data_IF_890592265855
#
_entry.id   IF_890592265855
#
_cell.length_a   1.000
_cell.length_b   1.000
_cell.length_c   1.000
_cell.angle_alpha   90.00
_cell.angle_beta   90.00
_cell.angle_gamma   90.00
#
_symmetry.space_group_name_H-M   'P 1'
#
loop_
_entity.id
_entity.type
_entity.pdbx_description
1 polymer ?
#
# COMPACT_ATOMS: atom_id res chain seq x y z
N UNK A 1 5.29 18.99 -18.73
CA UNK A 1 4.52 19.18 -17.50
C UNK A 1 5.36 19.37 -16.33
N UNK A 2 4.78 20.09 -15.16
CA UNK A 2 5.18 20.48 -14.03
C UNK A 2 5.57 19.18 -12.78
N UNK A 3 5.13 18.30 -12.94
CA UNK A 3 4.33 16.95 -12.19
C UNK A 3 4.31 15.99 -12.79
N UNK A 4 5.18 14.55 -12.22
CA UNK A 4 5.12 12.89 -13.56
C UNK A 4 5.00 12.23 -11.88
N UNK A 5 5.15 11.29 -12.60
CA UNK A 5 5.39 10.09 -11.15
C UNK A 5 6.82 9.79 -11.39
N UNK A 6 7.13 9.45 -10.11
CA UNK A 6 8.51 9.44 -9.68
C UNK A 6 8.90 7.81 -10.10
N UNK A 7 10.28 8.13 -10.62
CA UNK A 7 10.70 6.90 -11.56
C UNK A 7 11.84 6.43 -11.21
N UNK A 8 12.38 5.66 -11.05
CA UNK A 8 14.26 5.17 -10.82
C UNK A 8 14.90 4.82 -11.63
N UNK A 9 15.53 4.83 -12.58
CA UNK A 9 16.31 4.01 -13.54
C UNK A 9 16.72 2.20 -12.83
N UNK A 10 16.73 1.33 -13.50
CA UNK A 10 16.89 -0.04 -13.04
C UNK A 10 18.52 0.32 -13.10
N UNK A 11 19.19 -0.29 -12.03
CA UNK A 11 20.68 -0.34 -11.74
C UNK A 11 21.14 -1.22 -12.83
N UNK A 12 21.99 -1.75 -13.90
CA UNK A 12 22.39 -2.70 -14.32
C UNK A 12 22.76 -4.39 -13.70
N UNK A 13 22.90 -4.50 -12.44
CA UNK A 13 22.82 -5.40 -12.08
C UNK A 13 21.52 -5.55 -10.65
N UNK A 14 20.39 -5.02 -10.96
CA UNK A 14 19.27 -5.43 -10.34
C UNK A 14 18.49 -6.28 -11.25
N UNK A 15 18.32 -7.18 -10.06
CA UNK A 15 17.31 -8.44 -10.71
C UNK A 15 15.84 -7.91 -10.40
N UNK A 16 15.21 -8.03 -11.16
CA UNK A 16 13.32 -7.64 -11.11
C UNK A 16 13.22 -9.34 -10.11
N UNK A 17 11.73 -9.20 -10.03
CA UNK A 17 10.87 -10.35 -9.57
C UNK A 17 10.65 -10.96 -11.05
N UNK A 18 10.91 -12.87 -11.02
CA UNK A 18 10.51 -13.41 -12.38
C UNK A 18 9.10 -13.12 -12.26
N UNK A 19 9.02 -12.84 -14.19
CA UNK A 19 7.82 -12.98 -14.77
C UNK A 19 7.88 -13.69 -15.90
N UNK A 20 6.19 -14.38 -15.76
CA UNK A 20 6.61 -15.45 -17.23
C UNK A 20 6.27 -14.64 -18.59
N UNK A 21 6.81 -14.14 -19.15
CA UNK A 21 7.33 -13.49 -20.57
C UNK A 21 5.46 -13.75 -21.76
N UNK A 22 5.17 -14.83 -21.47
CA UNK A 22 3.77 -15.41 -22.79
C UNK A 22 2.99 -14.67 -22.47
N UNK A 23 2.42 -15.55 -20.75
CA UNK A 23 1.63 -14.53 -20.03
C UNK A 23 1.56 -13.36 -19.99
N UNK A 24 2.21 -12.79 -19.65
CA UNK A 24 2.61 -11.23 -19.77
C UNK A 24 2.19 -10.45 -20.60
N UNK A 25 2.77 -10.70 -22.04
CA UNK A 25 2.31 -10.12 -23.18
C UNK A 25 1.41 -10.47 -23.64
N UNK A 26 0.24 -11.48 -23.36
CA UNK A 26 -0.77 -11.85 -23.63
C UNK A 26 -2.01 -10.79 -22.79
N UNK A 27 -1.95 -10.72 -22.00
CA UNK A 27 -2.97 -9.36 -21.09
C UNK A 27 -2.11 -7.99 -21.27
N UNK A 28 -0.76 -7.72 -21.87
CA UNK A 28 -0.38 -6.44 -22.00
C UNK A 28 0.58 -6.32 -22.57
N UNK A 29 0.65 -6.45 -23.98
CA UNK A 29 1.70 -6.49 -25.23
C UNK A 29 2.78 -5.53 -25.42
N UNK A 30 2.59 -4.13 -24.36
CA UNK A 30 3.24 -2.96 -24.40
C UNK A 30 4.16 -3.41 -22.70
N UNK A 31 4.45 -3.96 -21.90
CA UNK A 31 4.99 -4.50 -20.51
C UNK A 31 5.96 -4.17 -20.94
N UNK A 32 6.81 -4.86 -22.26
CA UNK A 32 8.23 -4.95 -22.03
C UNK A 32 8.98 -3.87 -22.96
N UNK A 33 8.19 -2.82 -23.27
CA UNK A 33 8.60 -1.32 -23.67
C UNK A 33 8.73 -0.42 -22.80
N UNK A 34 10.04 -0.07 -22.86
CA UNK A 34 10.00 1.28 -21.88
C UNK A 34 8.68 1.89 -21.08
N UNK A 35 9.49 2.40 -20.04
CA UNK A 35 8.60 3.16 -19.23
C UNK A 35 8.64 4.34 -19.95
N UNK A 36 7.63 5.30 -20.17
CA UNK A 36 6.12 4.85 -19.56
C UNK A 36 5.46 4.11 -20.52
N UNK A 37 5.73 3.81 -21.62
CA UNK A 37 4.97 3.04 -22.74
C UNK A 37 4.66 1.60 -22.19
N UNK A 38 5.79 1.03 -21.16
CA UNK A 38 5.49 0.05 -20.37
C UNK A 38 5.96 -0.12 -19.40
N UNK A 39 6.41 -1.08 -19.01
CA UNK A 39 7.46 -1.09 -17.62
C UNK A 39 8.43 -1.39 -17.24
N UNK A 40 9.02 -1.58 -18.59
CA UNK A 40 10.57 -1.73 -18.64
C UNK A 40 11.84 -0.80 -18.47
N UNK A 41 12.79 -1.11 -18.48
CA UNK A 41 14.32 -0.16 -17.65
C UNK A 41 14.10 0.95 -16.69
N UNK A 42 13.08 0.54 -15.97
CA UNK A 42 12.24 1.37 -13.99
C UNK A 42 12.66 0.25 -13.23
N UNK A 43 13.29 0.73 -11.94
CA UNK A 43 13.18 0.04 -10.51
C UNK A 43 11.75 0.09 -9.70
N UNK A 44 11.11 -1.08 -10.28
CA UNK A 44 9.32 -0.97 -9.83
C UNK A 44 9.32 -0.93 -7.92
N UNK A 45 10.11 -1.32 -7.48
CA UNK A 45 10.89 -1.45 -5.70
C UNK A 45 11.08 0.16 -5.55
N UNK A 46 12.28 0.23 -5.77
CA UNK A 46 12.89 2.14 -5.89
C UNK A 46 12.12 3.15 -5.69
N UNK A 47 11.29 2.87 -7.22
CA UNK A 47 10.50 4.06 -7.70
C UNK A 47 9.50 4.23 -6.42
N UNK A 48 8.49 3.48 -5.70
CA UNK A 48 7.83 3.40 -5.27
C UNK A 48 8.35 3.87 -3.58
N UNK A 49 9.21 3.14 -3.00
CA UNK A 49 10.45 3.47 -1.75
C UNK A 49 10.96 4.68 -1.63
N UNK A 50 11.78 5.46 -2.75
CA UNK A 50 12.52 6.50 -2.89
C UNK A 50 11.05 7.74 -2.96
N UNK A 51 9.98 7.58 -3.60
CA UNK A 51 9.14 8.49 -3.13
C UNK A 51 9.20 8.85 -1.74
N UNK A 52 8.54 8.07 -1.03
CA UNK A 52 8.37 8.01 0.41
C UNK A 52 9.50 8.15 1.71
N UNK A 53 10.22 7.42 1.40
CA UNK A 53 11.53 7.44 2.52
C UNK A 53 12.38 8.28 2.40
N UNK A 54 12.31 9.62 2.02
CA UNK A 54 13.10 10.60 1.95
C UNK A 54 14.29 10.46 1.66
N UNK A 55 14.32 8.96 0.68
CA UNK A 55 15.60 9.30 -0.08
C UNK A 55 15.66 10.55 -1.24
N UNK A 56 14.73 10.90 -1.86
CA UNK A 56 14.35 11.97 -2.80
C UNK A 56 13.50 13.38 -1.92
N UNK A 57 15.29 13.87 -2.52
CA UNK A 57 14.25 15.63 -1.46
C UNK A 57 12.83 16.00 -1.69
N UNK A 58 12.17 16.37 -0.83
CA UNK A 58 10.96 16.38 -1.28
C UNK A 58 10.64 17.60 -2.28
N UNK A 59 11.83 18.41 -2.28
CA UNK A 59 11.76 20.17 -3.65
C UNK A 59 12.11 19.56 -4.95
N UNK A 60 12.39 18.63 -5.55
CA UNK A 60 12.95 17.77 -6.55
C UNK A 60 12.08 16.53 -6.82
N UNK A 61 10.55 15.69 -5.72
CA UNK A 61 10.03 14.77 -6.11
C UNK A 61 9.10 15.41 -7.01
N UNK A 62 8.73 15.11 -8.28
CA UNK A 62 8.09 15.44 -9.26
C UNK A 62 6.59 14.76 -9.19
N UNK A 63 7.02 14.11 -8.17
CA UNK A 63 5.02 13.53 -7.84
C UNK A 63 4.02 13.79 -7.05
N UNK A 64 5.15 14.62 -5.75
CA UNK A 64 4.15 15.61 -5.04
C UNK A 64 3.89 16.84 -5.63
N UNK A 65 2.46 16.58 -5.45
CA UNK A 65 2.05 18.21 -5.77
C UNK A 65 1.66 18.89 -4.55
N UNK A 66 1.28 18.82 -3.15
CA UNK A 66 1.56 19.30 -2.04
C UNK A 66 1.54 18.07 -0.71
N UNK A 67 2.30 18.48 -0.45
CA UNK A 67 3.13 17.48 1.27
C UNK A 67 2.84 18.57 2.45
N UNK A 68 3.01 17.65 3.30
CA UNK A 68 3.67 18.18 4.61
C UNK A 68 4.23 17.01 5.12
N UNK A 69 5.52 18.39 6.00
CA UNK A 69 6.09 17.72 6.52
C UNK A 69 6.06 16.69 7.42
N UNK A 70 6.57 15.38 7.72
CA UNK A 70 6.12 14.49 9.08
C UNK A 70 7.40 14.80 10.04
N UNK A 71 6.94 15.38 11.58
CA UNK A 71 7.59 14.94 12.72
C UNK A 71 8.35 13.87 12.60
N UNK A 72 9.66 13.79 12.96
CA UNK A 72 10.55 12.74 13.37
C UNK A 72 10.14 11.73 14.23
N UNK A 73 9.76 12.01 15.47
CA UNK A 73 8.92 11.53 16.79
C UNK A 73 7.60 10.71 16.52
N UNK A 74 6.87 10.79 15.06
CA UNK A 74 5.62 10.86 14.84
C UNK A 74 5.09 9.05 14.38
N UNK A 75 3.90 8.69 14.41
CA UNK A 75 3.34 8.03 13.91
C UNK A 75 3.49 8.11 12.39
N UNK A 76 3.71 7.37 11.11
CA UNK A 76 3.74 5.97 11.15
C UNK A 76 4.97 5.51 11.54
N UNK A 77 6.15 6.30 11.30
CA UNK A 77 7.28 5.82 11.50
C UNK A 77 7.34 4.93 12.60
N UNK A 78 7.40 5.67 13.88
CA UNK A 78 7.61 4.98 15.26
C UNK A 78 6.66 4.04 15.25
N UNK A 79 5.49 4.47 15.18
CA UNK A 79 4.36 3.66 15.58
C UNK A 79 4.22 1.98 14.91
N UNK A 80 5.17 2.23 13.68
CA UNK A 80 4.99 1.23 12.80
C UNK A 80 6.82 -0.06 13.20
N UNK A 81 7.34 0.71 13.72
CA UNK A 81 8.58 -0.04 14.37
C UNK A 81 8.08 -1.11 15.77
N UNK A 82 8.93 -1.85 15.73
CA UNK A 82 9.37 -3.07 16.93
C UNK A 82 9.86 -1.60 18.04
N UNK A 83 9.38 -2.15 19.12
CA UNK A 83 10.11 -1.52 20.35
C UNK A 83 11.30 -1.74 20.82
N UNK A 84 12.14 -3.02 20.21
CA UNK A 84 13.36 -2.89 20.39
C UNK A 84 14.20 -2.09 19.52
N UNK A 85 13.54 -1.46 17.97
CA UNK A 85 14.23 -0.54 17.25
C UNK A 85 13.57 1.05 17.73
N UNK A 86 12.88 0.82 18.95
CA UNK A 86 12.83 2.37 19.77
C UNK A 86 11.44 3.48 19.03
N UNK A 87 10.84 1.55 18.26
CA UNK A 87 9.24 2.20 18.41
C UNK A 87 7.98 1.76 19.31
N UNK A 88 6.73 1.45 18.73
CA UNK A 88 5.96 1.28 19.84
C UNK A 88 5.01 -0.23 19.21
N UNK A 89 5.39 -0.32 17.93
CA UNK A 89 4.33 -1.17 17.19
C UNK A 89 3.39 -1.60 17.16
N UNK A 90 2.15 -0.21 17.42
CA UNK A 90 1.29 0.02 17.12
C UNK A 90 0.83 0.07 15.66
N UNK A 91 1.27 0.26 14.81
CA UNK A 91 0.57 1.03 13.57
C UNK A 91 0.69 -0.90 12.60
N UNK A 92 -0.68 -0.95 12.85
CA UNK A 92 -0.85 -2.78 12.41
C UNK A 92 -2.02 -2.85 11.15
N UNK A 93 -1.42 -3.11 9.80
CA UNK A 93 -2.14 -3.42 9.09
C UNK A 93 -2.83 -4.02 9.20
N UNK A 94 -4.27 -4.57 8.38
CA UNK A 94 -4.97 -5.95 8.11
C UNK A 94 -4.43 -7.08 7.59
N UNK A 95 -5.33 -8.17 7.61
CA UNK A 95 -4.97 -9.14 6.60
C UNK A 95 -6.00 -8.98 5.29
N UNK A 96 -7.18 -8.11 5.52
CA UNK A 96 -7.69 -8.03 4.37
C UNK A 96 -7.33 -6.67 3.21
N UNK A 97 -6.31 -6.30 3.59
CA UNK A 97 -5.26 -5.36 2.96
C UNK A 97 -4.09 -6.27 2.25
N UNK A 98 -3.38 -6.86 3.18
CA UNK A 98 -2.37 -7.72 3.02
C UNK A 98 -2.71 -8.89 1.84
N UNK A 99 -4.38 -9.21 1.35
CA UNK A 99 -4.83 -9.95 0.75
C UNK A 99 -5.15 -9.38 -0.69
N UNK A 100 -5.61 -8.11 -0.49
CA UNK A 100 -5.36 -7.06 -1.45
C UNK A 100 -4.45 -6.83 -2.33
N UNK A 101 -3.45 -7.21 -1.99
CA UNK A 101 -1.77 -7.05 -3.23
C UNK A 101 -1.85 -8.58 -4.07
N UNK A 102 -1.62 -7.71 -5.18
CA UNK A 102 -1.66 -8.85 -6.44
C UNK A 102 -0.25 -9.74 -6.15
N UNK A 103 -0.28 -10.91 -7.09
CA UNK A 103 1.14 -11.53 -7.25
C UNK A 103 1.80 -10.57 -8.37
N UNK A 104 2.96 -11.50 -8.65
CA UNK A 104 4.32 -10.12 -9.37
C UNK A 104 3.75 -10.21 -11.02
N UNK A 105 2.44 -10.80 -11.34
CA UNK A 105 2.20 -11.18 -12.65
C UNK A 105 0.76 -10.29 -12.89
N UNK A 106 0.02 -10.04 -11.69
CA UNK A 106 -0.89 -8.71 -11.60
C UNK A 106 -2.16 -9.49 -10.83
N UNK A 107 -1.86 -11.33 -11.34
CA UNK A 107 -2.92 -11.77 -10.80
C UNK A 107 -3.47 -11.44 -9.15
N UNK A 108 -4.52 -12.14 -8.66
CA UNK A 108 -5.29 -11.77 -7.51
C UNK A 108 -5.11 -13.10 -6.59
N UNK A 109 -4.38 -13.16 -6.19
CA UNK A 109 -4.18 -14.47 -4.98
C UNK A 109 -5.52 -15.54 -5.24
N UNK A 110 -6.63 -14.79 -5.20
CA UNK A 110 -7.31 -16.03 -5.27
C UNK A 110 -7.94 -17.08 -6.72
N UNK A 111 -7.12 -16.34 -7.83
CA UNK A 111 -7.57 -16.42 -9.59
C UNK A 111 -5.71 -15.85 -9.75
N UNK A 112 -5.05 -16.71 -8.58
CA UNK A 112 -3.67 -16.94 -9.38
C UNK A 112 -3.04 -17.70 -10.57
N UNK A 113 -2.27 -17.30 -10.80
CA UNK A 113 -1.97 -17.81 -12.56
C UNK A 113 -1.34 -19.35 -12.15
N UNK A 114 -1.17 -20.04 -13.18
CA UNK A 114 -0.47 -21.91 -12.85
C UNK A 114 1.32 -21.61 -12.26
N UNK A 115 1.86 -20.05 -13.07
CA UNK A 115 3.16 -19.77 -13.06
C UNK A 115 3.37 -19.15 -11.73
N UNK A 116 2.51 -18.21 -11.09
CA UNK A 116 2.75 -17.94 -9.70
C UNK A 116 2.12 -18.16 -9.07
N UNK A 117 1.30 -19.37 -8.47
CA UNK A 117 0.12 -20.28 -7.44
C UNK A 117 0.35 -19.59 -6.15
N UNK A 118 -0.47 -19.08 -5.84
CA UNK A 118 -0.96 -17.98 -4.35
C UNK A 118 -1.17 -19.84 -3.76
N UNK A 119 -0.20 -20.30 -2.45
CA UNK A 119 0.36 -21.16 -2.03
C UNK A 119 -1.21 -21.67 -1.04
N UNK A 120 -1.62 -22.98 -1.12
CA UNK A 120 -2.60 -23.31 0.02
C UNK A 120 -2.69 -23.75 1.03
N UNK A 121 -3.82 -23.18 1.72
CA UNK A 121 -3.79 -22.89 3.45
C UNK A 121 -2.79 -24.06 3.88
N UNK A 122 -2.54 -25.06 3.71
CA UNK A 122 -2.13 -26.47 4.27
C UNK A 122 -0.37 -25.92 4.37
N UNK A 123 -0.11 -25.63 3.40
CA UNK A 123 1.42 -25.15 3.14
C UNK A 123 1.98 -23.26 3.03
N UNK A 124 0.76 -22.70 3.03
CA UNK A 124 1.42 -21.06 3.19
C UNK A 124 2.20 -20.74 3.88
N UNK A 125 2.06 -21.22 5.20
CA UNK A 125 2.81 -20.80 6.39
C UNK A 125 4.32 -21.29 6.01
N UNK A 126 4.68 -22.49 5.45
CA UNK A 126 6.06 -23.05 5.29
C UNK A 126 7.15 -22.23 4.75
N UNK A 127 8.01 -22.64 5.42
CA UNK A 127 9.22 -21.17 4.56
C UNK A 127 9.48 -21.34 2.96
N UNK A 128 9.59 -20.69 2.53
CA UNK A 128 10.21 -20.77 0.51
C UNK A 128 11.33 -21.54 0.96
N UNK A 129 12.25 -21.53 1.87
CA UNK A 129 13.56 -22.38 1.44
C UNK A 129 14.50 -22.29 0.92
N UNK A 130 15.36 -22.83 0.55
CA UNK A 130 17.12 -22.47 -0.76
C UNK A 130 17.62 -21.11 0.23
N UNK A 131 18.00 -20.46 -0.55
CA UNK A 131 18.64 -19.30 -0.93
C UNK A 131 17.87 -18.26 -0.73
N UNK A 132 17.92 -17.10 0.40
CA UNK A 132 17.54 -15.85 0.25
C UNK A 132 17.40 -15.05 -1.28
N UNK A 133 16.41 -14.25 -1.47
CA UNK A 133 16.49 -13.85 -2.99
C UNK A 133 16.47 -12.31 -2.73
N UNK A 134 16.94 -12.08 -3.72
CA UNK A 134 17.41 -10.17 -4.08
C UNK A 134 16.90 -9.83 -5.14
N UNK A 135 16.36 -8.81 -4.96
CA UNK A 135 15.71 -8.11 -5.81
C UNK A 135 15.60 -6.40 -5.51
N UNK A 136 16.01 -5.29 -6.80
CA UNK A 136 16.01 -4.35 -5.89
C UNK A 136 16.86 -4.04 -5.14
N UNK A 137 17.69 -4.41 -4.51
CA UNK A 137 17.96 -4.01 -3.21
C UNK A 137 16.83 -4.24 -2.18
N UNK A 138 16.21 -5.37 -2.28
CA UNK A 138 15.19 -6.14 -1.19
C UNK A 138 15.58 -7.66 -1.05
N UNK A 139 15.50 -7.69 0.40
CA UNK A 139 16.28 -9.38 0.07
C UNK A 139 15.01 -10.13 1.01
N UNK A 140 14.59 -10.78 0.39
CA UNK A 140 13.58 -11.89 0.77
C UNK A 140 14.00 -12.87 1.55
N UNK A 141 14.21 -13.26 2.56
CA UNK A 141 14.86 -14.34 3.33
C UNK A 141 14.23 -15.64 3.35
N UNK A 142 15.13 -16.57 3.17
CA UNK A 142 14.61 -18.16 2.72
C UNK A 142 13.59 -18.49 4.15
N UNK A 143 13.51 -17.92 5.43
CA UNK A 143 12.98 -18.00 6.23
C UNK A 143 11.36 -17.87 6.06
N UNK A 144 11.20 -16.36 5.62
CA UNK A 144 9.57 -16.28 5.15
C UNK A 144 8.55 -17.48 4.59
N UNK A 145 7.75 -17.03 5.31
CA UNK A 145 6.23 -17.96 4.63
C UNK A 145 6.32 -17.30 2.98
N UNK A 146 5.50 -19.23 2.63
CA UNK A 146 5.22 -18.92 1.24
C UNK A 146 4.69 -18.12 0.49
N UNK A 147 3.74 -17.44 1.43
CA UNK A 147 2.42 -16.99 0.92
C UNK A 147 2.96 -15.26 0.98
N UNK A 148 4.02 -14.71 0.89
CA UNK A 148 4.61 -13.97 0.78
C UNK A 148 5.26 -13.75 -0.73
N UNK A 149 6.22 -15.00 -1.25
CA UNK A 149 6.64 -15.33 -2.65
C UNK A 149 5.71 -14.48 -3.63
N UNK A 150 6.59 -14.31 -4.15
CA UNK A 150 5.94 -14.16 -5.63
C UNK A 150 4.98 -12.75 -5.62
N UNK A 151 4.70 -12.02 -4.62
CA UNK A 151 4.34 -10.85 -4.69
C UNK A 151 4.61 -9.40 -5.42
N UNK A 152 4.03 -9.00 -6.04
CA UNK A 152 4.17 -7.78 -6.47
C UNK A 152 4.67 -6.42 -5.94
N UNK A 153 5.53 -5.94 -6.34
CA UNK A 153 7.31 -5.05 -5.99
C UNK A 153 6.27 -4.03 -4.57
N UNK A 154 5.14 -3.71 -5.14
CA UNK A 154 4.83 -2.42 -3.40
C UNK A 154 4.36 -3.45 -2.70
N UNK A 155 3.65 -4.69 -2.80
CA UNK A 155 3.75 -5.48 -1.19
C UNK A 155 4.83 -5.13 -0.74
N UNK A 156 6.58 -5.33 -0.69
CA UNK A 156 7.59 -5.61 -0.18
C UNK A 156 7.94 -4.19 0.38
N UNK A 157 7.34 -2.87 -0.74
CA UNK A 157 7.56 -1.62 -0.43
C UNK A 157 6.69 -1.37 0.47
N UNK A 158 5.95 -1.60 0.89
CA UNK A 158 4.39 -0.91 1.90
C UNK A 158 4.25 -2.25 3.15
N UNK A 159 4.59 -3.55 3.10
CA UNK A 159 4.61 -4.23 3.96
C UNK A 159 5.58 -4.88 4.76
N UNK A 160 5.60 -5.00 6.33
CA UNK A 160 6.14 -5.70 6.86
C UNK A 160 5.75 -6.54 7.73
N UNK A 161 6.46 -8.05 7.34
CA UNK A 161 5.62 -9.06 8.04
C UNK A 161 6.48 -9.99 8.52
N UNK A 162 6.23 -11.07 9.08
CA UNK A 162 7.01 -12.09 9.83
C UNK A 162 7.79 -13.11 8.71
N UNK A 163 9.26 -12.72 9.37
CA UNK A 163 10.58 -12.85 8.62
C UNK A 163 10.71 -11.90 7.67
N UNK A 164 10.43 -10.89 7.82
CA UNK A 164 11.16 -9.51 6.93
C UNK A 164 12.27 -9.32 7.18
N UNK A 165 13.23 -8.82 6.38
CA UNK A 165 14.36 -8.16 6.22
C UNK A 165 14.63 -6.87 6.66
N UNK A 166 14.94 -6.15 7.52
CA UNK A 166 15.24 -4.82 8.32
C UNK A 166 16.56 -4.35 7.87
N UNK A 167 17.23 -3.92 6.99
CA UNK A 167 18.39 -3.40 6.71
C UNK A 167 18.48 -2.04 7.41
N UNK A 168 19.49 -2.17 8.00
CA UNK A 168 19.95 -0.47 9.04
C UNK A 168 21.76 -0.90 8.56
N UNK A 169 21.51 0.05 7.79
CA UNK A 169 23.36 0.21 7.55
C UNK A 169 24.31 1.49 8.29
N UNK A 170 23.20 2.47 9.01
CA UNK A 170 23.74 3.60 9.79
C UNK A 170 23.96 3.09 11.46
N UNK A 171 23.08 2.23 11.46
CA UNK A 171 23.09 1.64 13.08
C UNK A 171 24.43 1.50 13.54
N UNK A 172 25.07 1.85 14.31
CA UNK A 172 26.44 1.84 15.04
C UNK A 172 26.32 0.58 15.97
N UNK A 173 25.18 0.20 16.34
CA UNK A 173 25.09 -1.22 17.40
C UNK A 173 24.95 -2.39 16.49
N UNK A 174 25.45 -3.73 16.14
CA UNK A 174 25.15 -4.84 15.22
C UNK A 174 24.09 -5.35 15.92
N UNK A 175 23.59 -5.36 17.17
CA UNK A 175 22.02 -5.94 17.37
C UNK A 175 20.99 -5.09 16.83
N UNK A 176 21.05 -3.98 16.04
CA UNK A 176 20.18 -3.43 15.10
C UNK A 176 20.39 -2.88 13.76
N UNK A 177 21.20 -3.74 13.09
CA UNK A 177 21.62 -4.06 11.89
C UNK A 177 21.43 -5.10 11.51
N UNK A 178 20.32 -5.19 10.43
CA UNK A 178 20.11 -6.06 9.08
C UNK A 178 19.42 -6.70 10.25
N UNK A 179 18.45 -6.61 10.58
CA UNK A 179 17.86 -7.80 11.26
C UNK A 179 16.34 -8.11 10.65
N UNK A 180 16.22 -9.98 10.72
CA UNK A 180 15.12 -10.68 10.83
C UNK A 180 14.02 -9.83 11.58
N UNK A 181 13.15 -9.47 11.17
CA UNK A 181 11.97 -9.04 12.15
C UNK A 181 10.66 -10.33 11.91
N UNK A 182 10.46 -10.42 13.83
CA UNK A 182 9.32 -11.58 13.97
C UNK A 182 8.40 -11.79 14.76
N UNK A 183 7.36 -11.71 14.25
CA UNK A 183 5.65 -11.33 15.26
C UNK A 183 5.53 -12.25 15.57
N UNK A 184 6.03 -13.43 16.10
CA UNK A 184 5.56 -14.67 17.24
C UNK A 184 5.60 -14.07 18.78
N UNK A 185 4.86 -14.06 19.65
CA UNK A 185 5.21 -13.88 20.86
C UNK A 185 6.50 -14.09 21.76
N UNK A 186 7.61 -14.85 21.15
CA UNK A 186 8.78 -15.22 21.78
C UNK A 186 9.59 -14.46 20.67
N UNK A 187 9.35 -13.61 19.45
CA UNK A 187 10.23 -12.99 18.34
C UNK A 187 10.49 -11.74 18.86
N UNK A 188 11.29 -11.02 17.54
CA UNK A 188 11.40 -10.46 17.53
C UNK A 188 10.70 -8.69 18.58
N UNK A 189 9.55 -8.84 17.69
CA UNK A 189 8.54 -7.42 17.71
C UNK A 189 7.76 -7.85 18.29
N UNK A 190 7.82 -9.13 19.71
CA UNK A 190 7.03 -9.33 20.79
C UNK A 190 7.03 -8.17 21.62
N UNK A 191 5.31 -8.14 22.61
CA UNK A 191 5.54 -7.03 23.21
C UNK A 191 6.22 -6.52 24.13
N UNK A 192 6.52 -5.01 24.46
CA UNK A 192 7.10 -4.87 25.35
C UNK A 192 6.96 -5.25 26.99
N UNK A 193 8.24 -5.54 27.58
CA UNK A 193 7.59 -5.79 28.85
C UNK A 193 7.34 -4.79 29.40
N UNK A 194 7.86 -3.77 29.63
CA UNK A 194 7.58 -2.69 30.22
C UNK A 194 5.96 -1.99 29.92
N UNK A 195 5.95 -2.20 28.77
CA UNK A 195 4.09 -1.52 27.95
C UNK A 195 3.61 -2.38 27.34
N UNK A 196 3.35 -3.95 28.32
CA UNK A 196 2.85 -4.94 27.10
C UNK A 196 1.58 -4.95 26.36
N UNK A 197 1.51 -3.34 26.00
CA UNK A 197 0.12 -2.59 25.04
C UNK A 197 0.65 -2.64 23.74
N UNK A 198 2.10 -2.02 23.84
CA UNK A 198 2.82 -1.62 22.37
C UNK A 198 3.25 -3.03 21.73
N UNK A 199 2.64 -3.27 20.84
CA UNK A 199 2.88 -4.27 19.86
C UNK A 199 2.17 -4.72 19.07
N UNK A 200 2.55 -5.44 17.79
CA UNK A 200 1.92 -5.32 16.68
C UNK A 200 0.63 -6.57 17.08
N UNK A 201 -0.53 -6.15 17.03
CA UNK A 201 -1.81 -6.80 16.76
C UNK A 201 -1.83 -8.31 15.89
N UNK A 202 -1.67 -7.40 14.64
CA UNK A 202 -1.43 -8.38 13.07
C UNK A 202 -0.77 -9.07 12.90
N UNK A 203 0.60 -8.94 12.93
CA UNK A 203 1.92 -9.64 12.33
C UNK A 203 2.08 -8.79 11.14
N UNK A 204 1.69 -7.59 10.88
CA UNK A 204 2.01 -7.20 9.97
C UNK A 204 2.02 -5.46 10.32
N UNK A 205 2.62 -4.29 9.76
CA UNK A 205 2.83 -3.32 10.01
C UNK A 205 3.32 -2.38 8.58
N UNK A 206 3.39 -1.44 8.41
CA UNK A 206 3.54 -0.28 7.54
C UNK A 206 5.43 0.08 7.56
N UNK A 207 6.09 -0.16 6.06
CA UNK A 207 7.01 -0.01 5.80
C UNK A 207 7.37 1.28 5.19
N UNK A 208 6.51 1.71 4.10
CA UNK A 208 6.56 2.79 3.23
C UNK A 208 7.38 3.72 3.53
N UNK A 209 7.24 4.63 4.45
CA UNK A 209 7.95 5.69 5.14
C UNK A 209 9.36 5.40 5.62
N UNK A 210 9.82 4.24 5.82
CA UNK A 210 10.86 3.78 6.40
C UNK A 210 12.49 3.61 5.28
N UNK A 211 13.78 4.73 5.80
CA UNK A 211 14.74 4.80 5.14
C UNK A 211 15.73 4.01 5.99
N UNK A 212 16.70 3.05 4.79
CA UNK A 212 17.50 2.42 5.56
C UNK A 212 18.60 3.13 6.21
N UNK A 213 18.62 4.23 6.89
CA UNK A 213 19.47 5.14 8.07
C UNK A 213 19.00 5.54 8.73
N UNK A 214 17.25 5.03 8.63
CA UNK A 214 16.69 5.44 10.08
C UNK A 214 17.10 4.77 11.26
N UNK A 215 17.60 5.53 11.84
CA UNK A 215 18.04 5.07 13.67
C UNK A 215 16.83 5.67 14.55
N UNK A 216 15.87 5.27 14.72
CA UNK A 216 14.81 5.64 16.03
C UNK A 216 15.61 5.95 17.44
N UNK A 217 16.06 4.58 17.91
CA UNK A 217 16.83 4.83 19.48
C UNK A 217 17.61 6.02 19.58
N UNK A 218 18.55 6.77 18.47
CA UNK A 218 19.24 7.57 18.15
C UNK A 218 18.48 8.64 18.04
N UNK A 219 17.40 8.34 17.67
CA UNK A 219 16.60 9.87 17.04
C UNK A 219 17.16 10.73 15.72
N UNK A 220 18.05 9.92 15.07
CA UNK A 220 18.00 10.25 13.66
C UNK A 220 17.40 9.63 12.51
N UNK A 221 16.55 10.35 11.94
CA UNK A 221 15.64 10.37 10.94
C UNK A 221 15.78 10.86 9.89
N UNK A 222 15.90 10.44 8.60
CA UNK A 222 15.76 11.24 7.32
C UNK A 222 14.20 11.94 7.75
N UNK A 223 14.65 13.14 7.10
CA UNK A 223 12.73 14.05 7.23
C UNK A 223 12.05 13.00 5.78
N UNK A 224 10.72 12.81 6.38
CA UNK A 224 9.87 11.83 5.74
C UNK A 224 9.01 13.00 5.70
N UNK A 225 8.23 13.26 3.83
CA UNK A 225 7.09 14.21 4.16
C UNK A 225 5.65 13.38 4.01
N UNK A 226 4.53 13.59 4.20
CA UNK A 226 2.95 12.96 3.83
C UNK A 226 2.33 13.25 3.22
N UNK A 227 2.11 12.99 1.64
CA UNK A 227 1.59 13.53 -0.03
C UNK A 227 -0.07 13.54 0.88
N UNK A 228 -0.01 15.00 0.50
CA UNK A 228 -1.37 15.25 0.82
C UNK A 228 -2.24 15.30 -0.34
N UNK A 229 -1.30 15.25 -1.49
CA UNK A 229 -2.03 15.44 -2.59
C UNK A 229 -0.88 15.17 -3.53
N UNK A 230 -0.37 14.31 -4.48
CA UNK A 230 0.26 13.84 -5.40
C UNK A 230 -0.08 12.99 -6.82
N UNK A 231 0.81 12.99 -7.69
CA UNK A 231 0.53 13.04 -9.33
C UNK A 231 -0.36 11.70 -9.86
N UNK A 232 -0.13 10.59 -8.89
CA UNK A 232 -1.07 9.13 -8.77
C UNK A 232 -2.27 9.59 -8.55
N UNK A 233 -2.95 10.33 -7.67
CA UNK A 233 -3.92 10.76 -7.24
C UNK A 233 -4.58 11.49 -8.44
N UNK A 234 -4.25 12.32 -8.74
CA UNK A 234 -4.94 13.38 -10.60
C UNK A 234 -4.63 11.94 -11.68
N UNK A 235 -4.15 11.41 -11.51
CA UNK A 235 -4.01 9.80 -12.60
C UNK A 235 -5.31 9.06 -12.57
N UNK A 236 -5.43 8.43 -11.46
CA UNK A 236 -6.69 7.94 -11.07
C UNK A 236 -7.81 8.54 -10.86
N UNK A 237 -7.87 9.92 -10.17
CA UNK A 237 -9.14 10.80 -10.53
C UNK A 237 -9.66 11.21 -11.70
N UNK A 238 -8.81 11.43 -12.68
CA UNK A 238 -8.72 11.40 -14.42
C UNK A 238 -9.50 10.23 -14.51
N UNK A 239 -8.88 9.28 -14.54
CA UNK A 239 -9.39 7.72 -15.02
C UNK A 239 -10.90 7.86 -14.29
N UNK A 240 -11.47 7.85 -13.19
CA UNK A 240 -11.88 7.13 -12.29
C UNK A 240 -13.66 8.36 -13.23
N UNK A 241 -13.32 9.49 -13.36
CA UNK A 241 -14.01 10.68 -13.84
C UNK A 241 -14.56 10.28 -15.24
N UNK A 242 -13.62 9.99 -15.98
CA UNK A 242 -14.33 9.71 -17.62
C UNK A 242 -14.65 7.94 -17.53
N UNK A 243 -14.36 7.17 -16.51
CA UNK A 243 -15.29 5.86 -16.65
C UNK A 243 -16.57 6.66 -16.40
N UNK A 244 -16.90 6.92 -15.30
CA UNK A 244 -18.41 7.26 -15.00
C UNK A 244 -19.05 8.48 -15.72
N UNK A 245 -18.65 8.97 -16.73
CA UNK A 245 -19.19 9.97 -17.56
C UNK A 245 -20.41 9.45 -18.30
N UNK A 246 -21.21 9.48 -17.92
CA UNK A 246 -22.56 9.11 -19.14
C UNK A 246 -22.64 9.82 -20.38
N UNK A 247 -22.21 10.60 -20.88
CA UNK A 247 -22.15 11.53 -21.73
C UNK A 247 -21.57 12.62 -21.87
N UNK A 248 -21.14 13.35 -22.78
CA UNK A 248 -20.03 14.14 -22.82
C UNK A 248 -20.40 15.45 -22.67
N UNK A 249 -19.19 15.79 -21.79
CA UNK A 249 -19.48 16.72 -20.92
C UNK A 249 -18.46 18.52 -21.78
N UNK A 250 -19.08 19.56 -21.53
CA UNK A 250 -17.88 21.00 -21.87
C UNK A 250 -17.90 21.76 -21.24
N UNK A 251 -16.35 21.65 -20.58
CA UNK A 251 -15.71 22.19 -19.73
C UNK A 251 -15.51 23.80 -20.72
N UNK A 252 -15.77 25.16 -19.80
CA UNK A 252 -15.29 26.45 -19.93
C UNK A 252 -14.07 26.23 -18.92
N UNK A 253 -12.79 26.81 -20.11
CA UNK A 253 -11.69 26.76 -19.07
C UNK A 253 -11.46 28.14 -18.78
N UNK A 254 -10.63 28.59 -17.78
CA UNK A 254 -10.32 29.67 -17.20
C UNK A 254 -9.54 31.01 -18.35
N UNK A 255 -9.31 30.29 -19.49
CA UNK A 255 -8.41 31.25 -20.48
C UNK A 255 -9.74 31.44 -21.90
N UNK A 256 -11.28 31.13 -21.57
CA UNK A 256 -12.51 30.92 -22.34
C UNK A 256 -12.37 30.36 -23.36
N UNK A 257 -11.31 29.22 -23.12
CA UNK A 257 -11.62 28.09 -24.25
C UNK A 257 -12.54 26.59 -23.46
N UNK A 258 -12.88 26.13 -24.58
CA UNK A 258 -13.89 25.03 -24.09
C UNK A 258 -13.33 23.54 -24.64
N UNK A 259 -13.50 22.27 -23.69
CA UNK A 259 -13.18 21.51 -24.02
C UNK A 259 -13.97 20.07 -23.59
N UNK A 260 -14.23 19.47 -24.50
CA UNK A 260 -15.38 18.34 -24.20
C UNK A 260 -14.45 17.25 -23.86
N UNK A 261 -15.03 16.56 -22.77
CA UNK A 261 -14.71 15.65 -22.09
C UNK A 261 -15.29 14.35 -22.38
N UNK A 262 -15.26 13.01 -22.97
CA UNK A 262 -16.16 11.97 -22.92
C UNK A 262 -15.52 10.93 -22.48
N UNK A 263 -15.96 9.60 -22.16
CA UNK A 263 -15.56 8.62 -22.26
C UNK A 263 -14.30 8.04 -23.25
N UNK A 264 -13.31 7.69 -22.79
CA UNK A 264 -12.28 7.31 -23.59
C UNK A 264 -11.75 6.48 -23.11
N UNK A 265 -11.55 5.32 -23.86
CA UNK A 265 -10.87 3.96 -23.53
C UNK A 265 -9.57 3.79 -23.64
N UNK A 266 -8.73 5.21 -24.88
CA UNK A 266 -7.79 4.98 -24.54
C UNK A 266 -6.75 5.76 -23.66
N UNK A 267 -7.35 6.64 -23.20
CA UNK A 267 -7.26 7.68 -21.91
C UNK A 267 -7.40 6.60 -20.77
N UNK A 268 -7.94 6.36 -20.50
CA UNK A 268 -8.37 5.37 -19.42
C UNK A 268 -7.64 4.37 -19.24
N UNK A 269 -6.71 3.37 -20.36
CA UNK A 269 -5.89 2.16 -21.06
C UNK A 269 -4.42 3.53 -20.43
N UNK A 270 -3.98 4.39 -21.02
CA UNK A 270 -2.82 5.37 -21.11
C UNK A 270 -2.67 5.45 -19.46
N UNK A 271 -3.51 6.20 -19.17
CA UNK A 271 -3.40 7.02 -17.62
C UNK A 271 -3.67 5.62 -16.77
N UNK A 272 -4.28 4.74 -16.77
CA UNK A 272 -4.14 3.92 -15.56
C UNK A 272 -3.14 3.12 -15.75
N UNK A 273 -2.38 2.50 -17.07
CA UNK A 273 -1.09 1.86 -17.30
C UNK A 273 -0.06 2.36 -16.59
N UNK A 274 -0.15 3.48 -16.61
CA UNK A 274 1.60 4.70 -16.27
C UNK A 274 1.41 4.26 -14.48
N UNK A 275 0.29 3.69 -13.80
CA UNK A 275 0.72 3.75 -12.45
C UNK A 275 0.73 2.13 -12.06
N UNK A 276 0.34 1.13 -13.08
CA UNK A 276 0.94 -0.01 -13.16
C UNK A 276 1.75 -0.43 -13.87
N UNK A 277 2.34 0.31 -15.03
CA UNK A 277 3.63 -0.14 -15.49
C UNK A 277 4.66 0.34 -14.60
N UNK A 278 4.62 1.33 -13.69
CA UNK A 278 5.30 1.76 -12.67
C UNK A 278 5.56 0.63 -11.30
N UNK A 279 4.54 0.00 -11.13
CA UNK A 279 4.66 -0.80 -10.01
C UNK A 279 5.28 -2.06 -10.44
N UNK A 280 5.34 -2.42 -11.97
CA UNK A 280 6.13 -3.72 -12.42
C UNK A 280 4.61 -4.80 -12.64
N UNK A 281 3.66 -4.27 -12.57
CA UNK A 281 2.29 -4.30 -13.57
C UNK A 281 2.02 -4.18 -14.70
N UNK A 282 1.01 -5.51 -15.44
CA UNK A 282 0.96 -5.57 -16.65
C UNK A 282 -0.31 -4.67 -16.61
N UNK A 283 -0.51 -4.01 -17.43
CA UNK A 283 -1.86 -2.73 -17.91
C UNK A 283 -2.92 -3.43 -18.21
N UNK A 284 -3.76 -2.69 -18.89
CA UNK A 284 -5.21 -2.89 -19.11
C UNK A 284 -4.83 -2.95 -20.62
N UNK A 285 -5.77 -3.26 -21.45
CA UNK A 285 -6.45 -3.10 -23.35
C UNK A 285 -7.32 -2.04 -23.27
N UNK A 286 -7.94 -1.81 -24.28
CA UNK A 286 -8.74 -0.72 -24.62
C UNK A 286 -10.49 -1.98 -24.37
N UNK A 287 -10.41 -3.15 -25.05
CA UNK A 287 -11.03 -4.37 -24.23
C UNK A 287 -11.47 -4.13 -23.08
N UNK A 288 -10.77 -4.07 -22.12
CA UNK A 288 -11.07 -4.61 -20.63
C UNK A 288 -11.61 -2.68 -20.43
N UNK A 289 -10.94 -1.73 -21.22
CA UNK A 289 -11.42 -0.72 -20.97
C UNK A 289 -12.80 0.04 -21.19
N UNK A 290 -13.43 -0.86 -21.76
CA UNK A 290 -14.58 -0.75 -22.52
C UNK A 290 -15.90 -1.27 -21.73
N UNK A 291 -15.59 -1.49 -20.59
CA UNK A 291 -16.52 -2.48 -19.61
C UNK A 291 -16.23 -1.61 -18.23
N UNK A 292 -16.79 -0.26 -18.28
CA UNK A 292 -16.84 0.42 -17.49
C UNK A 292 -17.14 0.12 -15.71
N UNK A 293 -17.87 -1.19 -15.64
CA UNK A 293 -18.09 -1.79 -13.79
C UNK A 293 -16.31 -2.80 -14.10
N UNK A 294 -15.82 -3.07 -14.71
CA UNK A 294 -14.83 -3.57 -14.46
C UNK A 294 -13.98 -2.81 -14.55
N UNK A 295 -13.49 -1.58 -14.84
CA UNK A 295 -12.90 -0.54 -14.42
C UNK A 295 -13.01 0.12 -13.59
N UNK A 296 -14.43 0.16 -13.33
CA UNK A 296 -14.24 0.65 -11.72
C UNK A 296 -13.90 -0.03 -10.70
N UNK A 297 -13.78 -1.59 -10.37
CA UNK A 297 -13.31 -2.44 -9.54
C UNK A 297 -11.87 -2.42 -9.49
N UNK A 298 -11.31 -2.20 -11.22
CA UNK A 298 -10.06 -1.96 -11.13
C UNK A 298 -9.82 -0.92 -10.41
N UNK A 299 -10.27 0.68 -10.91
CA UNK A 299 -9.81 1.63 -10.25
C UNK A 299 -9.75 1.40 -8.19
N UNK A 300 -10.78 0.78 -7.82
CA UNK A 300 -11.17 0.86 -6.38
C UNK A 300 -10.08 0.42 -6.01
N UNK A 301 -9.60 -0.60 -6.81
CA UNK A 301 -8.23 -1.96 -6.31
C UNK A 301 -7.02 -1.21 -6.15
N UNK A 302 -6.98 -0.51 -7.35
CA UNK A 302 -5.80 0.10 -7.68
C UNK A 302 -5.73 1.24 -6.59
N UNK A 303 -6.41 1.81 -5.95
CA UNK A 303 -6.40 3.25 -5.14
C UNK A 303 -6.08 2.72 -4.38
N UNK A 304 -6.67 1.21 -3.43
CA UNK A 304 -6.47 0.86 -2.00
C UNK A 304 -4.90 0.42 -1.94
N UNK A 305 -4.26 0.02 -3.15
CA UNK A 305 -3.00 -0.42 -3.19
C UNK A 305 -2.02 0.85 -3.08
N UNK A 306 -2.32 1.29 -4.13
CA UNK A 306 -0.83 2.70 -4.31
C UNK A 306 -0.96 3.47 -3.19
N UNK A 307 -2.78 3.73 -2.74
CA UNK A 307 -2.41 4.97 -1.47
C UNK A 307 -2.50 4.03 -0.24
N UNK A 308 -2.22 3.23 -0.19
CA UNK A 308 -2.19 2.23 0.89
C UNK A 308 -0.93 2.66 1.79
N UNK A 309 -1.90 3.28 3.01
CA UNK A 309 -1.07 4.37 4.58
C UNK A 309 -1.27 5.69 4.09
N UNK A 310 -1.22 5.88 3.25
CA UNK A 310 -2.25 7.14 2.97
C UNK A 310 -3.03 8.20 3.13
N UNK A 311 -4.20 7.48 4.15
CA UNK A 311 -5.25 7.81 4.42
C UNK A 311 -6.16 7.69 3.26
N UNK A 312 -6.33 7.64 2.02
CA UNK A 312 -7.32 8.00 1.52
C UNK A 312 -8.49 6.69 1.19
N UNK A 313 -7.98 5.59 1.87
CA UNK A 313 -8.88 4.73 1.67
C UNK A 313 -10.11 5.08 2.29
N UNK A 314 -10.23 5.67 3.46
CA UNK A 314 -11.22 6.17 4.36
C UNK A 314 -11.93 6.99 3.78
N UNK A 315 -11.72 7.81 2.84
CA UNK A 315 -12.69 9.01 1.68
C UNK A 315 -12.84 8.17 1.01
N UNK A 316 -12.30 7.17 0.12
CA UNK A 316 -12.72 6.80 -1.03
C UNK A 316 -13.73 5.66 -0.85
N UNK A 317 -13.88 4.97 0.14
CA UNK A 317 -14.97 4.27 0.78
C UNK A 317 -16.26 4.63 1.14
N UNK A 318 -16.24 5.78 1.74
CA UNK A 318 -17.31 6.72 2.04
C UNK A 318 -17.54 7.43 0.83
N UNK A 319 -16.90 7.68 -0.05
CA UNK A 319 -17.61 8.54 -1.62
C UNK A 319 -18.63 7.78 -2.19
N UNK A 320 -17.88 6.43 -2.52
CA UNK A 320 -18.37 5.14 -3.19
C UNK A 320 -19.62 4.25 -2.61
N UNK A 321 -19.59 4.96 -1.46
CA UNK A 321 -21.07 4.25 -0.41
C UNK A 321 -20.31 3.00 0.39
N UNK A 322 -19.23 2.18 -0.16
CA UNK A 322 -19.00 1.07 0.38
C UNK A 322 -18.22 0.94 1.57
N UNK A 323 -18.56 1.89 2.70
CA UNK A 323 -18.38 1.69 3.86
C UNK A 323 -18.38 0.91 4.81
N UNK A 324 -19.88 1.09 4.86
CA UNK A 324 -20.88 0.48 6.04
C UNK A 324 -20.13 -1.36 5.22
N UNK A 325 -20.27 -1.80 4.06
CA UNK A 325 -19.57 -2.94 3.72
C UNK A 325 -18.23 -3.56 4.39
N UNK A 326 -17.84 -2.21 4.33
CA UNK A 326 -16.12 -2.63 4.50
C UNK A 326 -15.69 -2.78 6.52
N UNK A 327 -16.07 -1.57 6.96
CA UNK A 327 -16.02 -1.33 7.99
C UNK A 327 -16.33 -2.19 8.73
N UNK A 328 -17.27 -2.79 8.77
CA UNK A 328 -18.37 -3.66 9.82
C UNK A 328 -17.74 -5.27 9.07
N UNK A 329 -16.60 -5.31 8.80
CA UNK A 329 -15.95 -6.19 8.20
C UNK A 329 -14.94 -6.81 9.89
N UNK A 330 -15.16 -7.82 10.41
CA UNK A 330 -14.20 -7.83 11.46
C UNK A 330 -12.84 -7.66 10.38
N UNK A 331 -12.01 -7.56 11.65
CA UNK A 331 -10.29 -6.92 11.53
C UNK A 331 -10.00 -8.75 12.02
N UNK A 332 -8.77 -9.22 10.99
CA UNK A 332 -8.19 -9.78 11.17
C UNK A 332 -6.54 -9.77 10.89
N UNK A 333 -5.72 -10.78 11.38
CA UNK A 333 -3.86 -11.47 11.03
C UNK A 333 -3.49 -12.30 11.41
N UNK A 334 -2.29 -12.28 11.10
CA UNK A 334 -1.81 -13.18 12.09
C UNK A 334 -1.90 -13.28 13.70
N UNK A 335 -2.39 -14.85 13.94
CA UNK A 335 -2.02 -15.16 15.14
C UNK A 335 -1.06 -14.75 16.40
N UNK A 336 -0.39 -13.92 16.48
CA UNK A 336 0.85 -13.09 16.99
C UNK A 336 1.00 -13.61 18.35
N UNK A 337 -0.17 -14.23 19.13
CA UNK A 337 0.47 -15.22 20.25
C UNK A 337 0.81 -16.06 20.33
N UNK A 338 0.82 -16.86 19.37
CA UNK A 338 1.44 -18.13 18.61
C UNK A 338 3.28 -17.89 18.74
N UNK A 339 3.74 -19.08 19.31
CA UNK A 339 5.11 -18.96 19.84
C UNK A 339 5.95 -18.98 18.57
N UNK A 340 7.25 -19.12 18.08
CA UNK A 340 8.19 -19.37 16.63
C UNK A 340 8.07 -20.76 16.48
N UNK A 341 7.95 -21.78 17.54
CA UNK A 341 7.79 -23.18 17.09
C UNK A 341 6.63 -23.75 16.74
N UNK A 342 5.49 -22.74 17.06
CA UNK A 342 3.58 -22.97 16.57
C UNK A 342 3.46 -22.57 15.19
N UNK A 343 4.45 -22.57 14.10
CA UNK A 343 4.38 -21.53 13.23
C UNK A 343 3.63 -21.43 12.22
N UNK A 344 2.56 -23.04 11.82
CA UNK A 344 1.36 -22.80 11.09
C UNK A 344 0.03 -22.20 12.08
N UNK A 345 0.11 -22.32 13.44
CA UNK A 345 -0.70 -21.70 14.15
C UNK A 345 -0.57 -19.63 13.98
N UNK A 346 0.32 -19.54 14.11
CA UNK A 346 0.92 -18.26 13.79
C UNK A 346 0.18 -17.68 12.44
N UNK A 347 0.51 -18.34 11.38
CA UNK A 347 -0.01 -17.91 9.72
C UNK A 347 -2.05 -18.50 9.50
N UNK A 348 -2.08 -18.81 11.06
CA UNK A 348 -3.83 -19.02 10.91
C UNK A 348 -4.45 -17.92 10.90
N UNK A 349 -5.26 -17.39 9.75
CA UNK A 349 -5.78 -16.07 10.01
C UNK A 349 -6.75 -15.90 11.15
N UNK A 350 -6.26 -14.87 12.08
CA UNK A 350 -7.42 -14.91 13.18
C UNK A 350 -8.10 -13.62 13.80
N UNK A 351 -9.14 -13.54 13.91
CA UNK A 351 -9.84 -12.32 13.98
C UNK A 351 -9.99 -11.86 15.53
N UNK A 352 -9.26 -10.38 15.24
CA UNK A 352 -9.06 -9.74 16.56
C UNK A 352 -10.28 -9.45 17.42
N UNK A 353 -10.53 -9.39 17.79
CA UNK A 353 -11.93 -8.95 19.17
C UNK A 353 -11.73 -8.52 20.47
N UNK A 354 -11.03 -7.97 20.51
CA UNK A 354 -10.59 -6.71 21.54
C UNK A 354 -11.13 -5.53 21.56
N UNK A 355 -11.17 -4.55 22.47
CA UNK A 355 -11.94 -3.01 22.68
C UNK A 355 -11.37 -2.29 21.49
N UNK A 356 -10.20 -2.51 21.13
CA UNK A 356 -9.22 -1.61 20.13
C UNK A 356 -9.46 -1.97 19.13
N UNK A 357 -9.78 -3.03 18.20
CA UNK A 357 -10.02 -3.76 17.54
C UNK A 357 -11.32 -3.96 16.40
N UNK A 358 -12.47 -3.75 17.67
CA UNK A 358 -13.89 -3.82 17.39
C UNK A 358 -14.42 -2.06 16.58
N UNK A 359 -14.60 -2.84 15.45
CA UNK A 359 -14.91 -1.56 14.77
C UNK A 359 -16.54 -1.96 14.13
N UNK A 360 -17.35 -0.68 14.55
CA UNK A 360 -19.01 -0.67 13.81
C UNK A 360 -19.02 0.87 12.89
N UNK A 361 -19.49 0.81 11.99
CA UNK A 361 -20.22 1.89 11.07
C UNK A 361 -21.30 1.45 10.21
N UNK A 362 -22.14 2.57 10.41
CA UNK A 362 -23.64 2.80 10.28
C UNK A 362 -23.93 4.07 9.56
N UNK A 363 -25.11 4.30 8.94
CA UNK A 363 -25.53 5.27 8.36
C UNK A 363 -24.88 6.33 8.71
N UNK A 364 -25.43 7.20 10.00
CA UNK A 364 -24.70 7.79 9.96
C UNK A 364 -23.13 8.73 10.48
N UNK A 365 -22.74 7.50 10.15
CA UNK A 365 -20.77 7.90 9.91
C UNK A 365 -20.66 8.28 8.44
N UNK A 366 -21.35 8.37 7.51
CA UNK A 366 -21.07 8.91 6.05
C UNK A 366 -21.00 10.21 6.35
N UNK A 367 -21.45 10.85 7.08
CA UNK A 367 -21.74 12.32 7.69
C UNK A 367 -20.89 12.51 9.24
N UNK A 368 -20.09 13.73 9.32
CA UNK A 368 -19.77 13.96 10.79
C UNK A 368 -20.78 14.85 11.17
N UNK A 369 -20.51 14.83 12.79
CA UNK A 369 -21.78 15.47 13.68
C UNK A 369 -21.25 17.07 13.48
N UNK A 370 -22.13 17.72 13.61
CA UNK A 370 -21.78 19.27 13.42
C UNK A 370 -21.69 19.26 15.36
N UNK A 371 -20.88 20.09 15.72
CA UNK A 371 -20.00 20.35 17.14
C UNK A 371 -21.54 20.97 17.75
N UNK A 372 -22.16 20.87 18.78
CA UNK A 372 -22.93 20.77 19.97
C UNK A 372 -22.68 22.50 20.03
N UNK A 373 -21.34 22.71 20.39
CA UNK A 373 -20.95 24.63 20.27
C UNK A 373 -21.20 25.34 19.18
N UNK A 374 -21.64 24.46 18.01
CA UNK A 374 -21.63 25.18 16.42
C UNK A 374 -23.29 26.16 16.81
N UNK A 375 -24.16 24.10 17.00
CA UNK A 375 -25.62 24.37 16.77
C UNK A 375 -25.89 25.45 17.69
N UNK A 376 -25.35 24.98 18.65
CA UNK A 376 -26.13 26.22 19.96
C UNK A 376 -25.73 27.99 20.12
N UNK A 377 -24.54 28.20 18.48
CA UNK A 377 -24.31 29.37 18.26
C UNK A 377 -25.38 29.90 17.03
N UNK A 378 -25.74 29.01 16.37
CA UNK A 378 -26.17 28.87 14.82
C UNK A 378 -27.37 28.07 15.13
N UNK A 379 -28.89 28.67 15.35
CA UNK A 379 -30.17 28.17 15.53
C UNK A 379 -30.70 27.51 14.16
N UNK A 380 -30.19 28.33 13.28
CA UNK A 380 -30.51 27.77 11.58
C UNK A 380 -29.84 25.94 11.29
N UNK A 381 -29.16 25.88 11.68
CA UNK A 381 -28.13 24.43 12.14
C UNK A 381 -29.16 23.18 12.15
N UNK A 382 -29.12 22.54 11.26
CA UNK A 382 -29.78 21.13 11.73
C UNK A 382 -28.92 20.00 11.25
N UNK A 383 -28.80 19.37 12.67
CA UNK A 383 -27.90 18.31 12.91
C UNK A 383 -27.92 17.06 11.58
N UNK A 384 -26.70 16.57 11.47
CA UNK A 384 -26.64 15.93 10.42
C UNK A 384 -27.87 14.17 11.00
N UNK A 385 -28.17 13.72 9.70
CA UNK A 385 -28.80 12.65 10.01
C UNK A 385 -28.09 11.33 10.95
N UNK A 386 -29.24 10.92 12.04
CA UNK A 386 -28.84 9.71 13.16
C UNK A 386 -27.73 10.36 13.72
N UNK A 387 -27.29 11.61 14.38
CA UNK A 387 -26.68 12.35 15.07
C UNK A 387 -27.47 13.00 16.65
N UNK A 388 -28.71 13.26 16.06
CA UNK A 388 -29.69 13.48 17.37
C UNK A 388 -29.69 12.95 18.47
#
# INVERSE_FOLDING_TARGET
>A
NKFELYWTPKEIDSKDLPTNEEFIKEIDPDYYEPYPKGAAGIDHYRSLTYTFSGEIPVMINPEFIYSCQMPTSDAPLVAAAPFKLGGWGGLNLVQDLIDAYQMVDGQDINESSQDYPYPDASVNFERIGGANQTFSGFTLLASTARMYNNREPRFYATIGFCHSFWPGTSSSENQYKNIEVTYYSDGYASANPDHPEDYNRTGYTCVKYRHLEDEMKKGTVKAKYFPVFRYAETLLNYVEAINELREPYTLEMPNGSQVTVEHNTADIVKYFNLIRHRAGLPGITEAVAADRNKVRELIKHERRIEFACEGRRYHDLRRWGDAMEAYNRPISGCNVKARSNERQKFYTTTILNDKLTRRSFSYKHYFYPIPKSVLDKNKNLVQNPEWR
#
